data_IF_533637085641
#
_entry.id   IF_533637085641
#
_cell.length_a   1.000
_cell.length_b   1.000
_cell.length_c   1.000
_cell.angle_alpha   90.00
_cell.angle_beta   90.00
_cell.angle_gamma   90.00
#
_symmetry.space_group_name_H-M   'P 1'
#
loop_
_entity.id
_entity.type
_entity.pdbx_description
1 polymer ?
#
# COMPACT_ATOMS: atom_id res chain seq x y z
N UNK A 1 -27.12 27.94 10.82
CA UNK A 1 -26.80 27.90 9.07
C UNK A 1 -26.81 26.57 8.79
N UNK A 2 -27.49 25.61 8.51
CA UNK A 2 -26.95 24.46 8.23
C UNK A 2 -25.67 24.42 6.97
N UNK A 3 -24.67 23.89 7.63
CA UNK A 3 -23.69 24.02 7.18
C UNK A 3 -23.44 22.85 5.79
N UNK A 4 -23.83 23.18 4.59
CA UNK A 4 -23.89 22.06 3.63
C UNK A 4 -22.18 22.19 3.42
N UNK A 5 -21.60 20.74 3.67
CA UNK A 5 -20.57 20.51 3.01
C UNK A 5 -21.20 20.51 1.68
N UNK A 6 -20.46 20.75 0.49
CA UNK A 6 -20.66 20.90 -0.62
C UNK A 6 -20.62 19.65 -0.78
N UNK A 7 -21.31 18.55 -2.07
CA UNK A 7 -21.24 17.42 -2.31
C UNK A 7 -20.19 17.81 -3.00
N UNK A 8 -18.78 16.72 -2.59
CA UNK A 8 -17.53 16.49 -3.56
C UNK A 8 -18.22 15.87 -4.64
N UNK A 9 -18.35 16.44 -6.14
CA UNK A 9 -18.50 16.12 -6.96
C UNK A 9 -16.81 15.32 -7.52
N UNK A 10 -16.95 14.49 -7.95
CA UNK A 10 -16.22 13.36 -8.64
C UNK A 10 -15.82 13.45 -10.04
N UNK A 11 -14.57 13.36 -11.06
CA UNK A 11 -14.79 13.19 -12.15
C UNK A 11 -15.87 11.84 -12.71
N UNK A 12 -15.99 11.61 -13.92
CA UNK A 12 -16.84 10.64 -14.30
C UNK A 12 -15.65 9.41 -14.14
N UNK A 13 -15.75 8.35 -13.77
CA UNK A 13 -14.81 6.99 -13.87
C UNK A 13 -14.51 6.65 -15.42
N UNK A 14 -12.92 6.78 -15.45
CA UNK A 14 -12.55 6.30 -16.95
C UNK A 14 -11.62 4.89 -16.47
N UNK A 15 -11.32 4.57 -17.60
CA UNK A 15 -10.88 3.04 -17.56
C UNK A 15 -9.05 3.09 -17.17
N UNK A 16 -8.95 5.17 -17.98
CA UNK A 16 -7.61 5.40 -17.21
C UNK A 16 -7.52 5.54 -15.75
N UNK A 17 -8.29 6.16 -15.22
CA UNK A 17 -8.03 6.43 -13.66
C UNK A 17 -8.62 5.31 -12.61
N UNK A 18 -9.00 4.00 -13.49
CA UNK A 18 -9.31 2.45 -12.75
C UNK A 18 -7.74 2.13 -13.10
N UNK A 19 -7.17 2.00 -14.36
CA UNK A 19 -5.89 1.02 -14.40
C UNK A 19 -4.43 2.25 -13.86
N UNK A 20 -4.99 3.70 -13.42
CA UNK A 20 -4.18 3.76 -12.35
C UNK A 20 -3.93 3.79 -11.16
N UNK A 21 -5.10 3.62 -10.39
CA UNK A 21 -5.50 3.07 -9.37
C UNK A 21 -5.05 2.04 -9.06
N UNK A 22 -5.31 0.86 -9.66
CA UNK A 22 -4.68 -0.28 -9.21
C UNK A 22 -3.53 -0.34 -9.54
N UNK A 23 -2.56 0.37 -10.24
CA UNK A 23 -1.01 0.73 -10.31
C UNK A 23 -0.34 1.26 -9.38
N UNK A 24 -0.65 2.60 -8.83
CA UNK A 24 -0.43 3.54 -7.85
C UNK A 24 -0.42 2.64 -6.50
N UNK A 25 -1.81 1.53 -6.06
CA UNK A 25 -1.96 0.77 -5.15
C UNK A 25 -0.80 -0.51 -4.91
N UNK A 26 -0.50 -0.87 -6.47
CA UNK A 26 0.26 -1.62 -5.92
C UNK A 26 -0.58 -2.65 -6.61
N UNK A 27 -1.50 -2.93 -6.73
CA UNK A 27 -2.20 -4.50 -7.76
C UNK A 27 -1.40 -4.99 -8.55
N UNK A 28 -1.29 -6.69 -9.09
CA UNK A 28 -0.37 -7.40 -9.63
C UNK A 28 -1.46 -8.21 -10.89
N UNK A 29 -1.03 -7.73 -11.78
CA UNK A 29 -1.30 -8.58 -13.12
C UNK A 29 -1.21 -10.04 -13.43
N UNK A 30 -2.82 -10.63 -13.16
CA UNK A 30 -3.11 -12.15 -12.93
C UNK A 30 -2.04 -12.50 -14.72
N UNK A 31 -1.43 -13.49 -14.98
CA UNK A 31 -0.79 -13.88 -16.08
C UNK A 31 -0.97 -15.37 -15.86
N UNK A 32 -1.23 -15.73 -17.50
CA UNK A 32 -1.88 -16.99 -17.91
C UNK A 32 -0.01 -17.54 -17.84
N UNK A 33 -0.18 -19.24 -17.61
CA UNK A 33 0.95 -19.89 -17.61
C UNK A 33 2.63 -19.73 -18.82
N UNK A 34 2.16 -18.81 -19.55
CA UNK A 34 3.16 -18.14 -20.37
C UNK A 34 3.51 -16.82 -20.12
N UNK A 35 2.98 -15.88 -18.76
CA UNK A 35 3.67 -14.86 -18.24
C UNK A 35 2.65 -13.65 -19.13
N UNK A 36 1.66 -14.39 -19.95
CA UNK A 36 1.05 -12.98 -20.66
C UNK A 36 -0.33 -12.97 -19.87
N UNK A 37 -0.74 -11.33 -20.07
CA UNK A 37 -2.00 -10.95 -19.46
C UNK A 37 -3.22 -11.69 -20.84
N UNK A 38 -4.43 -10.91 -20.34
CA UNK A 38 -5.59 -10.98 -21.56
C UNK A 38 -5.07 -9.73 -22.47
N UNK A 39 -5.64 -10.18 -23.91
CA UNK A 39 -5.63 -9.10 -24.84
C UNK A 39 -7.12 -8.04 -24.93
N UNK A 40 -8.20 -8.47 -24.32
CA UNK A 40 -9.01 -7.65 -24.51
C UNK A 40 -9.31 -7.07 -22.69
N UNK A 41 -9.01 -7.85 -21.51
CA UNK A 41 -9.04 -6.80 -20.57
C UNK A 41 -7.99 -7.45 -19.37
N UNK A 42 -7.25 -7.31 -18.38
CA UNK A 42 -6.52 -7.72 -17.17
C UNK A 42 -6.98 -7.41 -16.65
N UNK A 43 -6.82 -8.78 -15.60
CA UNK A 43 -7.23 -8.90 -14.39
C UNK A 43 -6.19 -8.74 -13.09
N UNK A 44 -6.61 -7.62 -12.11
CA UNK A 44 -5.50 -7.44 -11.11
C UNK A 44 -5.87 -7.83 -9.69
N UNK A 45 -5.49 -8.37 -9.20
CA UNK A 45 -4.90 -8.87 -7.56
C UNK A 45 -4.43 -7.87 -6.66
N UNK A 46 -4.93 -7.94 -5.77
CA UNK A 46 -4.45 -6.96 -4.77
C UNK A 46 -4.65 -8.30 -3.34
N UNK A 47 -2.91 -9.01 -3.00
CA UNK A 47 -3.15 -9.68 -1.38
C UNK A 47 -3.54 -8.59 -0.18
N UNK A 48 -4.36 -8.52 0.70
CA UNK A 48 -4.35 -7.49 1.64
C UNK A 48 -3.66 -8.48 3.36
N UNK A 49 -3.44 -7.46 4.13
CA UNK A 49 -2.45 -8.46 5.40
C UNK A 49 -3.13 -9.02 5.97
N UNK A 50 -4.38 -9.12 5.72
CA UNK A 50 -4.97 -10.24 6.71
C UNK A 50 -5.80 -11.46 5.84
N UNK A 51 -5.32 -12.13 4.64
CA UNK A 51 -4.87 -13.19 3.72
C UNK A 51 -6.07 -13.13 2.84
N UNK A 52 -6.99 -11.90 3.02
CA UNK A 52 -7.97 -11.96 1.73
C UNK A 52 -7.14 -11.04 -0.11
N UNK A 53 -7.68 -11.82 -0.95
CA UNK A 53 -7.54 -11.24 -1.89
C UNK A 53 -8.18 -10.70 -2.85
N UNK A 54 -8.36 -9.28 -3.21
CA UNK A 54 -8.79 -8.30 -4.00
C UNK A 54 -8.82 -8.67 -5.42
N UNK A 55 -9.48 -8.63 -6.12
CA UNK A 55 -9.95 -9.30 -7.49
C UNK A 55 -10.75 -8.26 -8.69
N UNK A 56 -10.32 -7.52 -9.15
CA UNK A 56 -10.72 -6.51 -10.55
C UNK A 56 -10.22 -6.79 -11.75
N UNK A 57 -11.48 -6.28 -12.67
CA UNK A 57 -10.75 -6.37 -14.21
C UNK A 57 -11.27 -5.13 -15.20
N UNK A 58 -10.33 -4.70 -15.58
CA UNK A 58 -10.15 -3.77 -16.33
C UNK A 58 -10.30 -3.71 -17.83
N UNK A 59 -11.17 -3.85 -19.04
CA UNK A 59 -11.08 -3.45 -20.32
C UNK A 59 -9.76 -2.95 -20.82
N UNK A 60 -9.36 -3.86 -22.33
CA UNK A 60 -8.18 -2.54 -22.50
C UNK A 60 -8.82 -2.89 -23.96
N UNK A 61 -8.02 -1.61 -24.91
CA UNK A 61 -6.61 -1.11 -24.27
C UNK A 61 -6.96 -0.09 -22.96
N UNK A 62 -6.19 0.92 -22.46
CA UNK A 62 -6.83 1.22 -21.57
C UNK A 62 -7.14 2.93 -21.96
N UNK A 63 -8.51 3.49 -22.29
CA UNK A 63 -8.66 4.73 -22.66
C UNK A 63 -9.59 5.51 -21.67
N UNK A 64 -10.47 6.00 -22.12
CA UNK A 64 -10.99 7.36 -21.62
C UNK A 64 -12.49 7.06 -21.34
N UNK A 65 -13.14 5.64 -21.87
CA UNK A 65 -14.37 5.51 -21.85
C UNK A 65 -14.74 4.92 -20.12
N UNK A 66 -15.93 6.08 -20.14
CA UNK A 66 -16.13 5.90 -18.48
C UNK A 66 -17.50 4.59 -18.33
N UNK A 67 -17.51 4.62 -17.04
CA UNK A 67 -18.33 3.46 -16.45
C UNK A 67 -20.03 4.36 -15.76
N UNK A 68 -20.52 3.31 -15.82
CA UNK A 68 -22.09 3.75 -15.86
C UNK A 68 -22.35 4.06 -13.63
N UNK A 69 -22.54 5.03 -13.54
CA UNK A 69 -23.08 5.36 -12.06
C UNK A 69 -23.27 3.68 -11.19
N UNK A 70 -23.93 2.74 -11.41
CA UNK A 70 -24.13 1.40 -11.22
C UNK A 70 -23.09 0.52 -11.13
N UNK A 71 -22.85 0.47 -11.90
CA UNK A 71 -21.74 -0.60 -12.33
C UNK A 71 -20.56 0.07 -11.67
N UNK A 72 -20.26 1.31 -11.67
CA UNK A 72 -18.98 2.15 -10.70
C UNK A 72 -19.15 1.72 -9.38
N UNK A 73 -20.72 2.13 -8.73
CA UNK A 73 -20.61 1.94 -7.19
C UNK A 73 -19.82 0.38 -7.02
N UNK A 74 -20.71 -0.45 -7.81
CA UNK A 74 -20.59 -2.19 -7.40
C UNK A 74 -19.07 -2.40 -7.46
N UNK A 75 -18.22 -2.03 -8.68
CA UNK A 75 -16.84 -2.21 -8.66
C UNK A 75 -16.10 -1.51 -7.69
N UNK A 76 -16.09 -0.46 -6.98
CA UNK A 76 -15.53 0.15 -6.00
C UNK A 76 -16.19 -0.59 -4.54
N UNK A 77 -17.67 -0.65 -4.66
CA UNK A 77 -17.72 -1.56 -2.76
C UNK A 77 -17.32 -3.04 -3.02
N UNK A 78 -17.54 -3.49 -4.24
CA UNK A 78 -17.09 -5.42 -4.30
C UNK A 78 -16.04 -5.66 -4.59
N UNK A 79 -15.40 -5.04 -5.52
CA UNK A 79 -13.91 -5.70 -6.39
C UNK A 79 -12.78 -4.31 -5.21
N UNK A 80 -12.68 -2.97 -5.36
CA UNK A 80 -11.88 -2.36 -4.85
C UNK A 80 -11.85 -2.38 -3.47
N UNK A 81 -12.90 -2.73 -2.97
CA UNK A 81 -13.10 -2.13 -1.51
C UNK A 81 -12.73 -0.81 -0.44
N UNK A 82 -12.98 -0.01 -1.93
CA UNK A 82 -12.81 1.77 -1.55
C UNK A 82 -14.37 2.67 -1.78
N UNK A 83 -14.05 3.44 -1.14
CA UNK A 83 -15.58 4.55 -1.42
C UNK A 83 -14.22 5.87 -2.43
N UNK A 84 -15.55 6.12 -3.10
CA UNK A 84 -15.05 7.37 -3.81
C UNK A 84 -14.12 8.30 -3.56
N UNK A 85 -14.27 8.69 -2.47
CA UNK A 85 -12.84 9.98 -2.06
C UNK A 85 -11.63 9.09 -2.13
N UNK A 86 -11.82 7.71 -1.51
CA UNK A 86 -10.26 6.49 -1.85
C UNK A 86 -9.78 6.52 -2.63
N UNK A 87 -10.96 6.22 -3.55
CA UNK A 87 -10.40 6.10 -4.94
C UNK A 87 -9.72 7.49 -5.75
N UNK A 88 -10.13 7.75 -5.52
CA UNK A 88 -9.90 9.73 -6.46
C UNK A 88 -8.77 10.42 -5.53
N UNK A 89 -8.28 9.65 -4.65
CA UNK A 89 -7.09 10.58 -3.30
C UNK A 89 -5.75 9.97 -3.98
N UNK A 90 -5.99 8.15 -4.43
CA UNK A 90 -4.91 7.78 -4.32
C UNK A 90 -4.41 7.92 -6.45
N UNK A 91 -5.53 7.99 -7.26
CA UNK A 91 -5.08 8.37 -8.38
C UNK A 91 -5.05 9.77 -8.38
N UNK A 92 -5.44 10.81 -7.61
CA UNK A 92 -4.86 12.33 -7.93
C UNK A 92 -3.65 12.37 -7.03
N UNK A 93 -3.56 11.89 -5.88
CA UNK A 93 -2.54 12.12 -5.01
C UNK A 93 -1.23 11.20 -4.94
N UNK A 94 -2.23 9.91 -5.39
CA UNK A 94 -0.93 9.24 -5.28
C UNK A 94 -0.84 8.16 -4.17
N UNK A 95 -1.80 8.41 -3.50
CA UNK A 95 -2.10 8.09 -1.78
C UNK A 95 -3.03 6.94 -1.80
N UNK A 96 -1.84 5.75 -1.03
CA UNK A 96 -2.23 4.56 -1.23
C UNK A 96 -3.49 4.57 -0.33
N UNK A 97 -5.05 3.71 -0.63
CA UNK A 97 -5.89 3.24 0.61
C UNK A 97 -5.20 3.29 1.68
N UNK A 98 -6.23 2.80 3.03
CA UNK A 98 -5.64 2.23 4.60
C UNK A 98 -6.49 0.99 4.30
N UNK A 99 -5.67 0.16 4.36
CA UNK A 99 -6.34 -0.91 3.99
C UNK A 99 -6.38 -1.94 5.47
N UNK A 100 -5.98 -1.16 6.63
CA UNK A 100 -5.57 -1.65 8.08
C UNK A 100 -4.71 -2.26 8.33
N UNK A 101 -3.84 -2.25 7.97
CA UNK A 101 -2.32 -3.04 7.86
C UNK A 101 -1.52 -2.43 9.51
N UNK A 102 -1.10 -3.11 10.06
CA UNK A 102 -0.28 -2.70 11.17
C UNK A 102 0.82 -1.87 10.91
N UNK A 103 0.76 -0.95 11.50
CA UNK A 103 2.10 0.09 11.35
C UNK A 103 3.07 -0.16 12.28
N UNK A 104 4.64 -0.65 11.72
CA UNK A 104 5.70 -0.82 12.46
C UNK A 104 5.81 0.46 13.77
N UNK A 105 6.35 -0.13 14.45
CA UNK A 105 6.61 0.87 15.00
C UNK A 105 7.46 2.38 14.97
N UNK A 106 7.23 3.57 14.94
CA UNK A 106 8.36 4.42 14.65
C UNK A 106 9.88 4.50 14.58
N UNK A 107 9.94 4.17 15.97
CA UNK A 107 10.96 3.51 17.02
C UNK A 107 11.65 2.14 16.64
N UNK A 108 11.00 1.14 15.80
CA UNK A 108 11.39 -0.40 15.83
C UNK A 108 12.91 -0.63 15.01
N UNK A 109 13.48 -1.07 15.88
CA UNK A 109 15.13 -1.36 15.17
C UNK A 109 15.25 -2.07 14.14
N UNK A 110 15.97 -2.27 12.95
CA UNK A 110 16.11 -2.89 11.96
C UNK A 110 16.65 -4.41 12.48
N UNK A 111 16.22 -5.94 12.29
CA UNK A 111 16.55 -6.62 12.74
C UNK A 111 17.63 -7.14 12.78
N UNK A 112 18.59 -6.28 11.80
CA UNK A 112 20.33 -6.44 11.47
C UNK A 112 21.52 -5.98 12.44
N UNK A 113 20.05 -4.50 12.70
CA UNK A 113 21.25 -3.81 14.05
C UNK A 113 20.68 -4.59 15.32
N UNK A 114 19.76 -5.03 15.49
CA UNK A 114 19.08 -6.01 16.88
C UNK A 114 20.33 -7.00 16.87
N UNK A 115 20.79 -7.69 15.70
CA UNK A 115 21.34 -9.34 15.87
C UNK A 115 22.61 -8.54 16.52
N UNK A 116 23.30 -7.18 16.03
CA UNK A 116 24.42 -7.04 16.21
C UNK A 116 24.72 -6.15 17.06
N UNK A 117 23.57 -5.79 18.48
CA UNK A 117 23.87 -5.72 19.66
C UNK A 117 23.79 -6.57 20.48
N UNK A 118 23.30 -7.45 20.05
CA UNK A 118 23.07 -8.84 20.94
C UNK A 118 24.53 -9.49 20.96
N UNK A 119 24.71 -9.96 19.73
CA UNK A 119 25.74 -11.15 19.36
C UNK A 119 27.47 -9.68 19.42
N UNK A 120 27.51 -9.06 18.91
CA UNK A 120 28.66 -8.13 19.03
C UNK A 120 29.08 -7.42 20.01
N UNK A 121 27.95 -5.97 20.15
CA UNK A 121 28.05 -5.20 21.66
C UNK A 121 27.88 -5.90 22.88
N UNK A 122 27.04 -7.38 23.06
CA UNK A 122 26.44 -8.09 24.15
C UNK A 122 25.68 -7.94 24.74
N UNK A 123 24.38 -6.43 24.22
CA UNK A 123 23.90 -6.23 25.27
C UNK A 123 22.50 -7.51 25.57
N UNK A 124 22.23 -7.13 26.56
CA UNK A 124 21.08 -8.21 27.29
C UNK A 124 19.25 -7.33 26.20
N UNK A 125 18.80 -8.38 25.77
CA UNK A 125 17.41 -8.23 25.16
C UNK A 125 16.65 -7.11 25.68
N UNK A 126 16.51 -6.70 27.05
CA UNK A 126 16.35 -5.65 27.99
C UNK A 126 16.63 -4.59 27.35
N UNK A 127 17.89 -4.57 27.35
CA UNK A 127 18.81 -3.06 26.88
C UNK A 127 18.58 -2.82 25.93
N UNK A 128 18.63 -3.58 24.62
CA UNK A 128 17.89 -3.49 23.47
C UNK A 128 16.73 -3.11 23.06
N UNK A 129 15.90 -3.65 23.65
CA UNK A 129 14.19 -3.10 23.63
C UNK A 129 14.06 -1.77 24.63
N UNK A 130 14.74 -1.23 25.47
CA UNK A 130 14.51 -0.09 26.15
C UNK A 130 15.19 1.09 24.86
N UNK A 131 16.09 0.89 23.96
CA UNK A 131 16.64 1.49 23.50
C UNK A 131 16.07 2.48 21.98
N UNK A 132 16.04 3.44 22.04
CA UNK A 132 15.78 4.40 20.77
C UNK A 132 16.62 3.70 19.34
N UNK A 133 16.39 3.79 18.37
CA UNK A 133 16.80 3.80 16.81
C UNK A 133 18.30 4.65 16.84
N UNK A 134 18.28 5.93 17.81
CA UNK A 134 19.23 6.83 17.36
C UNK A 134 20.63 6.43 18.53
N UNK A 135 19.75 5.68 19.60
CA UNK A 135 20.60 5.18 21.01
C UNK A 135 21.79 4.22 20.00
N UNK A 136 20.50 3.63 19.57
CA UNK A 136 21.50 1.77 19.18
C UNK A 136 22.19 1.81 18.33
N UNK A 137 21.79 2.83 16.84
CA UNK A 137 23.23 3.72 16.17
C UNK A 137 24.26 4.37 16.95
N UNK A 138 24.12 4.74 17.92
CA UNK A 138 24.94 5.85 18.50
C UNK A 138 26.00 4.25 19.22
N UNK A 139 25.42 3.59 19.72
CA UNK A 139 26.04 2.60 20.24
C UNK A 139 26.55 1.67 19.21
N UNK A 140 26.06 1.26 18.45
CA UNK A 140 27.46 0.80 17.31
C UNK A 140 28.95 1.59 16.81
N UNK A 141 28.08 2.89 16.63
CA UNK A 141 29.39 3.47 16.47
C UNK A 141 30.46 3.52 16.71
N UNK A 142 30.17 3.79 18.24
CA UNK A 142 30.79 3.36 19.70
C UNK A 142 31.98 2.25 19.71
N UNK A 143 31.11 1.12 19.14
CA UNK A 143 31.54 -0.23 19.18
C UNK A 143 32.99 -0.46 18.17
N UNK A 144 32.54 0.43 17.04
CA UNK A 144 33.25 0.39 16.42
C UNK A 144 34.57 1.33 16.48
N UNK A 145 34.06 2.08 16.54
CA UNK A 145 35.51 3.56 16.77
C UNK A 145 36.41 2.31 18.09
N UNK A 146 35.80 1.88 19.12
CA UNK A 146 36.73 1.27 19.62
C UNK A 146 37.53 0.31 19.26
N UNK A 147 37.37 -0.66 18.01
CA UNK A 147 38.11 -1.17 17.53
C UNK A 147 38.28 -3.06 18.02
N UNK A 148 37.32 -3.08 18.60
CA UNK A 148 36.98 -4.61 19.38
C UNK A 148 35.93 -5.35 18.33
#
# INVERSE_FOLDING_TARGET
>A
VAYRVSAVTWPAPTREAYDAFCRTEGWQPVRNARGQTGTHHVTYELQLHDGRVLRTRISHPVNRETYGEHLWTHILRDQLDVDQATFWVCVQDGKKPDRGAPEAPPEALPADLVHLLLTRVRLSEAEVAAMSKEEAIARMQRYWAAGS
#
